data_IF_145592178519
#
_entry.id   IF_145592178519
#
_cell.length_a   1.000
_cell.length_b   1.000
_cell.length_c   1.000
_cell.angle_alpha   90.00
_cell.angle_beta   90.00
_cell.angle_gamma   90.00
#
_symmetry.space_group_name_H-M   'P 1'
#
loop_
_entity.id
_entity.type
_entity.pdbx_description
1 polymer ?
#
# COMPACT_ATOMS: atom_id res chain seq x y z
N UNK A 1 -3.85 8.17 -34.38
CA UNK A 1 -2.53 9.19 -33.97
C UNK A 1 -2.92 10.20 -35.22
N UNK A 2 -2.39 11.80 -34.36
CA UNK A 2 -2.57 12.69 -35.44
C UNK A 2 -1.84 13.12 -36.48
N UNK A 3 -0.43 13.02 -35.72
CA UNK A 3 0.25 13.33 -36.67
C UNK A 3 1.63 12.01 -36.37
N UNK A 4 2.15 12.27 -37.64
CA UNK A 4 2.90 11.12 -38.53
C UNK A 4 4.73 10.90 -37.43
N UNK A 5 5.31 9.99 -37.41
CA UNK A 5 6.85 10.25 -36.65
C UNK A 5 8.00 11.32 -37.02
N UNK A 6 7.26 12.01 -38.19
CA UNK A 6 8.23 13.37 -38.56
C UNK A 6 7.63 14.70 -38.27
N UNK A 7 6.21 14.46 -37.42
CA UNK A 7 5.60 15.44 -37.15
C UNK A 7 4.43 16.18 -38.25
N UNK A 8 4.78 15.59 -39.05
CA UNK A 8 3.44 15.82 -40.53
C UNK A 8 2.02 14.96 -39.61
N UNK A 9 0.78 15.91 -40.27
CA UNK A 9 -0.10 15.46 -40.23
C UNK A 9 -0.53 14.25 -40.71
N UNK A 10 -1.04 13.18 -40.33
CA UNK A 10 -1.42 11.81 -40.86
C UNK A 10 -2.52 12.35 -42.53
N UNK A 11 -2.20 11.99 -43.92
CA UNK A 11 -2.96 12.32 -44.70
C UNK A 11 -4.47 11.85 -44.96
N UNK A 12 -5.59 12.35 -44.75
CA UNK A 12 -6.79 11.70 -45.21
C UNK A 12 -6.76 10.15 -45.43
N UNK A 13 -7.57 9.58 -45.37
CA UNK A 13 -7.42 8.32 -45.60
C UNK A 13 -8.81 7.82 -46.87
N UNK A 14 -8.88 7.38 -47.19
CA UNK A 14 -10.42 7.31 -48.32
C UNK A 14 -11.25 5.78 -47.41
N UNK A 15 -11.77 5.37 -46.68
CA UNK A 15 -12.74 4.95 -46.16
C UNK A 15 -13.96 4.44 -47.48
N UNK A 16 -14.11 3.57 -47.83
CA UNK A 16 -15.44 2.94 -48.29
C UNK A 16 -16.36 1.99 -47.43
N UNK A 17 -17.84 2.11 -47.06
CA UNK A 17 -18.46 1.92 -46.56
C UNK A 17 -18.32 2.15 -45.16
N UNK A 18 -18.63 2.75 -44.26
CA UNK A 18 -18.37 3.10 -42.87
C UNK A 18 -19.80 3.26 -42.70
N UNK A 19 -20.03 2.49 -42.02
CA UNK A 19 -21.49 2.35 -41.37
C UNK A 19 -22.52 3.46 -40.40
N UNK A 20 -23.23 3.64 -41.08
CA UNK A 20 -23.89 4.75 -39.80
C UNK A 20 -24.80 4.68 -38.76
N UNK A 21 -24.47 5.24 -37.97
CA UNK A 21 -25.09 5.37 -36.51
C UNK A 21 -26.64 5.54 -36.85
N UNK A 22 -27.46 4.45 -35.85
CA UNK A 22 -28.70 4.50 -36.14
C UNK A 22 -28.95 6.14 -35.62
N UNK A 23 -30.41 6.01 -36.16
CA UNK A 23 -31.06 7.34 -35.48
C UNK A 23 -32.52 6.93 -34.71
N UNK A 24 -32.23 7.35 -33.16
CA UNK A 24 -33.32 6.63 -31.86
C UNK A 24 -33.99 8.18 -31.81
N UNK A 25 -35.44 7.54 -32.24
CA UNK A 25 -36.84 8.72 -31.71
C UNK A 25 -37.71 8.52 -30.77
N UNK A 26 -38.06 9.10 -30.22
CA UNK A 26 -39.63 8.33 -29.55
C UNK A 26 -40.78 8.50 -29.79
N UNK A 27 -41.10 8.23 -31.49
CA UNK A 27 -41.94 8.37 -32.31
C UNK A 27 -41.35 8.06 -33.80
N UNK A 28 -41.91 7.14 -34.52
CA UNK A 28 -41.30 6.67 -35.77
C UNK A 28 -42.11 7.63 -37.06
N UNK A 29 -42.78 8.34 -36.66
CA UNK A 29 -43.01 9.29 -37.48
C UNK A 29 -41.51 10.83 -37.55
N UNK A 30 -40.88 10.58 -36.58
CA UNK A 30 -39.88 11.63 -36.75
C UNK A 30 -38.44 10.77 -37.33
N UNK A 31 -38.75 9.90 -37.96
CA UNK A 31 -37.44 9.16 -38.68
C UNK A 31 -37.09 9.99 -40.06
N UNK A 32 -36.12 10.06 -40.40
CA UNK A 32 -35.59 10.93 -41.72
C UNK A 32 -36.35 10.33 -42.84
N UNK A 33 -36.52 9.34 -42.62
CA UNK A 33 -36.81 8.11 -43.90
C UNK A 33 -38.61 7.66 -43.26
N UNK A 34 -39.31 7.49 -43.71
CA UNK A 34 -41.01 6.81 -43.53
C UNK A 34 -40.32 4.79 -43.39
N UNK A 35 -40.97 4.94 -42.31
CA UNK A 35 -40.92 3.14 -42.08
C UNK A 35 -41.51 2.21 -43.16
N UNK A 36 -41.30 1.63 -43.83
CA UNK A 36 -41.72 0.95 -44.23
C UNK A 36 -41.23 -0.69 -44.41
N UNK A 37 -42.17 -1.58 -43.50
CA UNK A 37 -41.61 -2.73 -43.38
C UNK A 37 -42.14 -3.84 -44.39
N UNK A 38 -41.47 -4.69 -45.14
CA UNK A 38 -42.86 -5.52 -45.92
C UNK A 38 -43.98 -6.47 -45.57
N UNK A 39 -45.03 -6.76 -46.59
CA UNK A 39 -45.94 -7.26 -45.59
C UNK A 39 -46.09 -8.35 -44.93
N UNK A 40 -46.63 -7.98 -43.80
CA UNK A 40 -46.64 -8.86 -42.22
C UNK A 40 -45.66 -8.81 -41.35
N UNK A 41 -44.69 -7.50 -41.67
CA UNK A 41 -43.40 -7.43 -40.58
C UNK A 41 -43.86 -6.19 -40.07
N UNK A 42 -43.07 -5.98 -38.70
CA UNK A 42 -43.03 -4.89 -38.12
C UNK A 42 -41.76 -4.60 -38.09
N UNK A 43 -41.39 -3.18 -37.78
CA UNK A 43 -40.27 -2.35 -37.40
C UNK A 43 -39.69 -2.92 -35.95
N UNK A 44 -38.73 -3.75 -35.46
CA UNK A 44 -38.36 -4.17 -34.68
C UNK A 44 -37.34 -2.96 -33.51
N UNK A 45 -37.34 -3.43 -32.61
CA UNK A 45 -36.54 -2.45 -31.40
C UNK A 45 -34.75 -2.50 -31.63
N UNK A 46 -34.41 -3.31 -32.58
CA UNK A 46 -32.80 -3.70 -33.32
C UNK A 46 -32.86 -2.66 -34.82
N UNK A 47 -34.13 -2.11 -35.07
CA UNK A 47 -34.09 -0.94 -35.87
C UNK A 47 -34.40 -1.92 -37.86
N UNK A 48 -34.38 -3.30 -37.86
CA UNK A 48 -35.03 -4.29 -38.82
C UNK A 48 -36.08 -4.79 -38.62
N UNK A 49 -36.91 -4.70 -39.88
CA UNK A 49 -38.10 -5.69 -39.71
C UNK A 49 -38.39 -6.93 -39.64
N UNK A 50 -39.44 -7.64 -39.03
CA UNK A 50 -39.09 -9.00 -38.34
C UNK A 50 -40.70 -9.05 -38.35
N UNK A 51 -41.06 -10.41 -38.49
CA UNK A 51 -41.93 -11.65 -38.40
C UNK A 51 -42.82 -11.17 -36.99
N UNK A 52 -42.25 -11.37 -36.07
CA UNK A 52 -42.50 -11.16 -34.43
C UNK A 52 -41.39 -10.47 -33.83
N UNK A 53 -41.25 -9.69 -33.15
CA UNK A 53 -40.45 -8.97 -32.13
C UNK A 53 -40.25 -9.68 -30.97
N UNK A 54 -39.44 -10.69 -30.92
CA UNK A 54 -38.83 -11.16 -29.98
C UNK A 54 -38.00 -10.66 -28.94
N UNK A 55 -38.25 -10.98 -27.28
CA UNK A 55 -37.77 -10.39 -26.63
C UNK A 55 -35.96 -10.17 -26.50
N UNK A 56 -35.17 -10.94 -27.37
CA UNK A 56 -33.92 -11.13 -27.80
C UNK A 56 -33.37 -10.08 -28.86
N UNK A 57 -34.59 -9.80 -29.82
CA UNK A 57 -34.41 -9.05 -30.77
C UNK A 57 -34.34 -7.42 -30.11
N UNK A 58 -35.67 -7.69 -29.17
CA UNK A 58 -35.90 -6.12 -28.32
C UNK A 58 -34.74 -5.71 -27.59
N UNK A 59 -33.77 -6.72 -26.82
CA UNK A 59 -32.61 -6.41 -25.84
C UNK A 59 -31.50 -5.94 -27.26
N UNK A 60 -31.53 -6.19 -28.12
CA UNK A 60 -30.73 -6.06 -29.41
C UNK A 60 -30.64 -4.09 -29.94
N UNK A 61 -31.46 -3.63 -29.32
CA UNK A 61 -31.71 -1.93 -29.04
C UNK A 61 -30.40 -1.22 -29.82
N UNK A 62 -30.24 -0.72 -30.62
CA UNK A 62 -28.98 0.06 -30.92
C UNK A 62 -28.94 1.49 -30.22
N UNK A 63 -30.15 1.62 -30.06
CA UNK A 63 -30.20 3.14 -29.12
C UNK A 63 -29.57 2.50 -27.66
N UNK A 64 -29.58 1.57 -27.12
CA UNK A 64 -29.27 1.42 -26.06
C UNK A 64 -27.39 1.24 -25.83
N UNK A 65 -26.60 1.56 -27.18
CA UNK A 65 -25.67 1.54 -27.00
C UNK A 65 -25.02 0.67 -26.55
N UNK A 66 -25.55 -0.88 -26.52
CA UNK A 66 -25.24 -2.18 -26.10
C UNK A 66 -24.73 -1.94 -24.17
N UNK A 67 -25.53 -1.24 -23.53
CA UNK A 67 -24.95 -1.19 -22.03
C UNK A 67 -26.33 -1.64 -21.28
N UNK A 68 -25.76 -2.28 -20.47
CA UNK A 68 -26.76 -2.67 -19.76
C UNK A 68 -27.68 -2.52 -18.82
N UNK A 69 -28.65 -2.62 -19.14
CA UNK A 69 -29.75 -2.08 -18.56
C UNK A 69 -30.11 -1.20 -16.92
N UNK A 70 -28.91 -1.79 -16.10
CA UNK A 70 -29.14 -0.13 -15.49
C UNK A 70 -28.47 0.71 -15.44
N UNK A 71 -27.56 1.19 -16.45
CA UNK A 71 -26.65 2.24 -16.69
C UNK A 71 -27.42 2.93 -17.86
N UNK A 72 -28.19 2.28 -18.62
CA UNK A 72 -29.43 2.86 -19.51
C UNK A 72 -30.07 4.40 -18.89
N UNK A 73 -30.16 5.48 -19.34
CA UNK A 73 -30.56 6.71 -18.95
C UNK A 73 -31.79 6.47 -19.14
N UNK A 74 -32.86 6.58 -18.30
CA UNK A 74 -34.20 6.40 -18.08
C UNK A 74 -35.01 7.14 -19.59
N UNK A 75 -34.35 8.07 -20.43
CA UNK A 75 -34.82 8.83 -21.28
C UNK A 75 -34.76 7.83 -22.46
N UNK A 76 -33.68 7.33 -22.62
CA UNK A 76 -32.70 6.18 -23.57
C UNK A 76 -34.07 5.25 -23.67
N UNK A 77 -34.45 4.78 -22.72
CA UNK A 77 -35.61 3.38 -22.40
C UNK A 77 -36.74 3.36 -23.39
N UNK A 78 -36.91 4.18 -23.86
CA UNK A 78 -38.24 4.49 -24.43
C UNK A 78 -37.74 5.07 -26.22
N UNK A 79 -36.72 5.18 -26.19
CA UNK A 79 -35.86 5.42 -27.86
C UNK A 79 -36.36 4.13 -28.35
N UNK A 80 -37.01 3.99 -29.84
CA UNK A 80 -37.02 3.46 -30.82
C UNK A 80 -36.06 3.45 -32.30
N UNK A 81 -35.11 2.63 -32.42
CA UNK A 81 -34.48 2.88 -33.99
C UNK A 81 -34.94 3.00 -35.08
N UNK A 82 -35.09 4.17 -35.86
CA UNK A 82 -35.23 4.55 -37.28
C UNK A 82 -34.40 2.92 -38.25
N UNK A 83 -35.51 2.98 -39.31
CA UNK A 83 -34.66 1.84 -40.14
C UNK A 83 -32.87 2.37 -40.35
N UNK A 84 -32.27 1.03 -40.76
CA UNK A 84 -31.14 0.96 -41.22
C UNK A 84 -30.86 1.87 -41.93
N UNK A 85 -29.85 3.12 -41.75
CA UNK A 85 -28.86 3.95 -42.87
C UNK A 85 -28.22 2.76 -43.75
N UNK A 86 -28.19 3.32 -45.03
CA UNK A 86 -27.08 2.71 -45.75
C UNK A 86 -25.97 2.86 -45.74
N UNK A 87 -24.60 2.21 -45.89
CA UNK A 87 -22.81 2.61 -46.02
C UNK A 87 -22.78 3.60 -46.33
N UNK A 88 -22.00 4.68 -45.93
CA UNK A 88 -21.84 6.05 -46.74
C UNK A 88 -20.00 5.80 -46.97
N UNK A 89 -19.83 6.54 -48.34
CA UNK A 89 -17.96 6.20 -48.42
C UNK A 89 -17.48 7.71 -48.43
N UNK A 90 -16.64 8.03 -47.66
CA UNK A 90 -16.15 9.67 -47.06
C UNK A 90 -14.69 9.33 -47.59
N UNK A 91 -14.24 10.63 -48.75
CA UNK A 91 -13.27 10.04 -49.82
C UNK A 91 -12.03 10.46 -48.86
N UNK A 92 -12.39 11.70 -47.93
CA UNK A 92 -11.14 12.30 -46.85
C UNK A 92 -11.73 12.41 -45.45
N UNK A 93 -11.39 11.20 -44.65
CA UNK A 93 -11.62 10.80 -43.14
C UNK A 93 -10.36 11.08 -42.66
N UNK A 94 -10.62 12.09 -41.28
CA UNK A 94 -9.72 11.88 -40.54
C UNK A 94 -10.03 10.74 -39.55
N UNK A 95 -8.60 10.24 -38.92
CA UNK A 95 -8.97 9.04 -37.79
C UNK A 95 -9.25 10.27 -36.30
N UNK A 96 -9.20 11.34 -35.97
CA UNK A 96 -9.72 11.95 -35.19
C UNK A 96 -10.49 12.73 -35.05
N UNK A 97 -11.24 12.58 -35.91
CA UNK A 97 -12.09 13.57 -36.55
C UNK A 97 -13.38 12.56 -37.12
N UNK A 98 -13.44 11.51 -37.00
CA UNK A 98 -14.49 9.97 -37.60
C UNK A 98 -15.44 10.76 -36.94
N UNK A 99 -15.73 10.76 -36.07
CA UNK A 99 -17.80 10.67 -35.85
C UNK A 99 -18.23 11.73 -36.02
N UNK A 100 -17.99 13.22 -36.68
CA UNK A 100 -18.23 14.41 -36.96
C UNK A 100 -18.40 14.27 -38.28
N UNK A 101 -17.23 13.51 -39.33
CA UNK A 101 -17.06 13.61 -40.78
C UNK A 101 -18.40 12.67 -41.10
N UNK A 102 -18.34 11.22 -39.80
CA UNK A 102 -19.30 9.88 -41.10
C UNK A 102 -20.80 10.40 -40.49
N UNK A 103 -21.40 11.34 -39.11
CA UNK A 103 -22.31 12.01 -38.62
C UNK A 103 -23.26 12.87 -40.25
N UNK A 104 -22.08 13.62 -40.67
CA UNK A 104 -22.25 14.71 -41.79
C UNK A 104 -22.52 13.78 -42.88
N UNK A 105 -21.83 12.92 -43.15
CA UNK A 105 -21.93 12.41 -44.55
C UNK A 105 -23.36 11.07 -44.76
N UNK A 106 -23.49 10.82 -43.85
CA UNK A 106 -24.66 10.06 -43.04
C UNK A 106 -26.04 10.80 -42.87
N UNK A 107 -25.93 11.81 -42.47
CA UNK A 107 -27.00 12.87 -42.45
C UNK A 107 -27.54 13.50 -44.14
N UNK A 108 -26.06 13.35 -44.78
CA UNK A 108 -26.62 13.67 -46.23
C UNK A 108 -27.57 12.63 -46.92
N UNK A 109 -27.14 11.56 -46.65
CA UNK A 109 -27.46 10.23 -47.23
C UNK A 109 -29.08 10.03 -46.44
N UNK A 110 -29.73 10.14 -45.41
CA UNK A 110 -30.63 10.42 -44.65
C UNK A 110 -31.43 11.41 -45.09
N UNK A 111 -31.12 12.56 -46.02
CA UNK A 111 -31.98 13.56 -46.55
C UNK A 111 -32.26 14.30 -45.33
N UNK A 112 -31.52 14.36 -44.54
CA UNK A 112 -31.43 15.57 -42.90
C UNK A 112 -31.45 16.96 -43.40
N UNK A 113 -32.52 17.94 -43.37
CA UNK A 113 -31.80 19.29 -44.27
C UNK A 113 -31.08 20.04 -43.18
N UNK A 114 -32.32 19.62 -41.74
CA UNK A 114 -31.10 20.11 -40.57
C UNK A 114 -30.31 19.34 -39.65
N UNK A 115 -29.00 19.22 -39.72
CA UNK A 115 -28.74 18.64 -38.69
C UNK A 115 -29.00 18.95 -37.05
N UNK A 116 -29.45 20.25 -36.63
CA UNK A 116 -29.60 20.63 -35.50
C UNK A 116 -30.84 19.89 -35.37
N UNK A 117 -31.31 19.48 -36.09
CA UNK A 117 -32.90 18.49 -35.27
C UNK A 117 -32.35 17.46 -34.47
N UNK A 118 -31.22 17.09 -35.32
CA UNK A 118 -30.73 15.63 -33.86
C UNK A 118 -29.68 15.95 -33.35
N UNK A 119 -30.10 15.35 -32.11
CA UNK A 119 -28.57 15.43 -31.18
C UNK A 119 -27.90 14.23 -30.92
N UNK A 120 -26.99 14.69 -30.46
CA UNK A 120 -25.65 13.41 -29.86
C UNK A 120 -26.33 12.36 -28.46
N UNK A 121 -26.32 11.17 -28.90
CA UNK A 121 -26.76 10.35 -27.43
C UNK A 121 -26.16 10.75 -26.66
N UNK A 122 -26.92 10.47 -25.14
CA UNK A 122 -25.95 11.06 -23.81
C UNK A 122 -25.69 13.06 -23.50
N UNK A 123 -25.52 13.32 -24.52
CA UNK A 123 -25.63 15.05 -24.15
C UNK A 123 -26.57 15.98 -24.53
N UNK A 124 -27.86 15.51 -25.45
CA UNK A 124 -29.51 15.98 -25.52
C UNK A 124 -29.92 15.20 -26.07
N UNK A 125 -31.27 14.92 -25.14
CA UNK A 125 -32.73 14.10 -25.29
C UNK A 125 -33.07 14.38 -26.40
N UNK A 126 -33.90 13.67 -26.98
CA UNK A 126 -35.15 14.86 -27.79
C UNK A 126 -36.45 14.84 -26.53
N UNK A 127 -37.09 16.36 -26.90
CA UNK A 127 -37.53 15.82 -26.11
C UNK A 127 -38.99 16.74 -26.47
N UNK A 128 -40.30 15.92 -26.20
CA UNK A 128 -41.38 16.41 -26.89
C UNK A 128 -41.94 17.65 -26.70
N UNK A 129 -41.44 18.64 -27.28
CA UNK A 129 -42.28 19.92 -27.07
C UNK A 129 -43.41 20.38 -27.84
N UNK A 130 -44.21 20.93 -26.78
CA UNK A 130 -45.63 21.16 -27.89
C UNK A 130 -45.77 22.04 -28.67
N UNK A 131 -44.42 22.63 -28.71
CA UNK A 131 -44.72 23.41 -29.93
C UNK A 131 -43.54 23.24 -31.40
N UNK A 132 -43.41 21.82 -31.60
CA UNK A 132 -42.24 21.37 -32.51
C UNK A 132 -40.94 21.49 -32.86
N UNK A 133 -40.49 22.74 -31.25
CA UNK A 133 -39.72 23.30 -31.14
C UNK A 133 -38.74 22.03 -30.42
N UNK A 134 -37.33 21.76 -30.57
CA UNK A 134 -37.14 20.45 -30.16
C UNK A 134 -36.34 19.37 -30.74
N UNK A 135 -35.19 18.36 -30.49
CA UNK A 135 -34.59 17.71 -30.86
C UNK A 135 -35.93 16.47 -31.68
N UNK A 136 -35.49 16.09 -32.57
CA UNK A 136 -36.88 14.87 -33.41
C UNK A 136 -35.75 13.37 -32.73
N UNK A 137 -34.87 13.72 -32.93
CA UNK A 137 -33.83 12.41 -32.78
C UNK A 137 -32.37 12.49 -32.08
N UNK A 138 -31.89 11.03 -31.62
CA UNK A 138 -30.22 11.57 -31.28
C UNK A 138 -29.78 10.19 -32.10
N UNK A 139 -28.58 10.74 -32.47
CA UNK A 139 -27.54 9.42 -33.57
C UNK A 139 -27.47 8.68 -32.11
N UNK A 140 -27.02 7.56 -32.45
CA UNK A 140 -26.80 6.46 -31.66
C UNK A 140 -24.67 6.22 -31.54
N UNK A 141 -24.43 7.55 -31.54
CA UNK A 141 -22.85 7.81 -31.03
C UNK A 141 -22.77 7.64 -29.36
N UNK A 142 -22.54 6.54 -29.20
CA UNK A 142 -22.62 5.52 -28.02
C UNK A 142 -21.11 6.39 -27.15
N UNK A 143 -21.28 6.81 -25.77
CA UNK A 143 -19.97 6.93 -25.29
C UNK A 143 -19.78 5.94 -24.35
N UNK A 144 -18.74 6.13 -23.88
CA UNK A 144 -18.10 4.83 -23.18
C UNK A 144 -18.73 4.39 -22.00
N UNK A 145 -19.77 3.09 -21.83
CA UNK A 145 -20.57 2.24 -20.82
C UNK A 145 -19.75 3.38 -19.78
N UNK A 146 -20.22 4.03 -18.97
CA UNK A 146 -20.01 4.15 -17.54
C UNK A 146 -19.25 3.29 -16.51
N UNK A 147 -18.30 2.89 -16.44
CA UNK A 147 -17.62 2.42 -15.76
C UNK A 147 -17.96 2.24 -14.33
N UNK A 148 -18.20 0.90 -13.94
CA UNK A 148 -18.79 0.65 -12.53
C UNK A 148 -17.57 1.46 -11.74
N UNK A 149 -18.00 1.98 -10.71
CA UNK A 149 -16.83 2.43 -9.36
C UNK A 149 -17.34 1.85 -8.02
N UNK A 150 -16.41 1.18 -7.85
CA UNK A 150 -16.90 0.80 -5.96
C UNK A 150 -16.76 1.91 -5.18
N UNK A 151 -17.75 2.23 -4.51
CA UNK A 151 -17.46 2.89 -3.21
C UNK A 151 -16.50 2.15 -2.69
N UNK A 152 -16.70 2.43 -0.93
CA UNK A 152 -15.65 2.65 0.40
C UNK A 152 -16.57 1.20 1.09
N UNK A 153 -17.29 0.68 0.70
CA UNK A 153 -18.60 -0.29 1.56
C UNK A 153 -18.54 -1.68 1.27
N UNK A 154 -17.47 -1.68 -0.16
CA UNK A 154 -17.59 -3.18 -0.56
C UNK A 154 -16.73 -3.90 0.53
N UNK A 155 -17.07 -5.45 0.67
CA UNK A 155 -16.21 -5.92 1.47
C UNK A 155 -15.11 -6.20 1.23
N UNK A 156 -14.45 -6.18 -0.31
CA UNK A 156 -12.87 -5.85 -0.71
C UNK A 156 -12.13 -4.80 0.10
N UNK A 157 -12.76 -3.69 -0.06
CA UNK A 157 -12.15 -2.64 0.56
C UNK A 157 -12.12 -2.60 1.77
N UNK A 158 -13.07 -3.01 2.63
CA UNK A 158 -12.92 -3.07 4.20
C UNK A 158 -11.85 -3.96 4.64
N UNK A 159 -11.77 -5.15 3.78
CA UNK A 159 -10.65 -6.13 4.00
C UNK A 159 -9.49 -5.09 4.03
N UNK A 160 -9.02 -4.96 2.68
CA UNK A 160 -7.84 -4.36 2.39
C UNK A 160 -6.96 -3.36 3.68
N UNK A 161 -8.40 -2.12 4.07
CA UNK A 161 -8.03 -1.44 5.14
C UNK A 161 -7.46 -2.14 6.09
N UNK A 162 -8.61 -2.96 6.65
CA UNK A 162 -8.87 -3.94 8.17
C UNK A 162 -6.88 -4.60 8.07
N UNK A 163 -6.38 -5.10 6.99
CA UNK A 163 -4.79 -5.61 6.45
C UNK A 163 -4.03 -4.73 6.81
N UNK A 164 -4.30 -3.53 6.48
CA UNK A 164 -3.42 -2.38 6.65
C UNK A 164 -3.31 -1.53 7.81
N UNK A 165 -4.55 -1.17 8.13
CA UNK A 165 -4.69 -0.82 9.64
C UNK A 165 -4.04 -1.94 10.41
N UNK A 166 -4.05 -3.14 10.26
CA UNK A 166 -3.70 -3.97 11.02
C UNK A 166 -2.43 -4.19 11.25
N UNK A 167 -1.42 -3.95 10.05
CA UNK A 167 -0.05 -3.20 9.79
C UNK A 167 0.74 -2.58 11.05
N UNK A 168 0.02 -1.73 11.10
CA UNK A 168 0.26 0.18 11.58
C UNK A 168 -0.08 -0.22 13.10
N UNK A 169 -1.59 -0.76 13.12
CA UNK A 169 -1.94 -0.81 14.83
C UNK A 169 -0.83 -2.15 15.66
N UNK A 170 -0.44 -3.11 14.94
CA UNK A 170 0.75 -4.33 15.27
C UNK A 170 2.05 -3.25 15.85
N UNK A 171 2.64 -2.32 14.64
CA UNK A 171 3.48 -2.16 14.68
C UNK A 171 3.61 -0.31 15.84
N UNK A 172 2.75 0.26 15.59
CA UNK A 172 2.36 1.33 16.82
C UNK A 172 2.51 0.24 18.07
N UNK A 173 1.54 -0.83 18.30
CA UNK A 173 1.15 -0.95 19.44
C UNK A 173 2.80 -1.43 20.53
N UNK A 174 3.56 -2.37 19.25
CA UNK A 174 4.72 -3.26 19.65
C UNK A 174 5.77 -1.65 19.86
N UNK A 175 5.68 -0.78 19.03
CA UNK A 175 6.63 1.11 19.23
C UNK A 175 6.32 1.45 20.82
N UNK A 176 5.25 1.75 21.28
CA UNK A 176 4.91 1.83 22.31
C UNK A 176 5.09 1.34 23.78
N UNK A 177 4.87 -0.37 23.44
CA UNK A 177 6.15 -1.08 24.54
C UNK A 177 7.05 -1.26 24.50
N UNK A 178 7.74 -1.23 23.20
CA UNK A 178 8.93 -0.98 23.54
C UNK A 178 10.11 0.39 24.08
N UNK A 179 9.39 1.28 23.39
CA UNK A 179 9.74 2.59 24.32
C UNK A 179 9.16 2.93 25.86
N UNK A 180 8.20 2.61 26.10
CA UNK A 180 7.66 1.94 27.91
C UNK A 180 9.02 1.16 28.46
N UNK A 181 9.25 -0.01 27.93
CA UNK A 181 10.26 -1.03 28.69
C UNK A 181 11.22 -0.42 27.97
N UNK A 182 11.99 0.23 27.31
CA UNK A 182 13.36 1.29 27.47
C UNK A 182 13.61 2.04 27.97
N UNK A 183 12.38 2.89 28.26
CA UNK A 183 12.53 3.46 29.47
C UNK A 183 12.88 3.58 30.42
N UNK A 184 11.89 2.57 31.17
CA UNK A 184 11.86 1.71 32.17
C UNK A 184 13.50 1.32 32.40
N UNK A 185 14.15 0.38 31.19
CA UNK A 185 15.25 0.10 31.85
C UNK A 185 16.43 1.02 32.51
N UNK A 186 16.52 2.27 31.16
CA UNK A 186 17.33 3.79 31.45
C UNK A 186 16.86 3.99 32.37
N UNK A 187 15.94 4.86 32.91
CA UNK A 187 15.54 5.21 34.09
C UNK A 187 16.17 4.32 35.55
N UNK A 188 16.38 3.26 35.89
CA UNK A 188 16.81 1.92 36.58
C UNK A 188 18.23 2.08 36.63
N UNK A 189 18.87 2.11 35.24
CA UNK A 189 20.63 2.43 35.07
C UNK A 189 20.45 3.51 35.58
N UNK A 190 19.76 4.93 35.17
CA UNK A 190 20.03 6.17 35.78
C UNK A 190 20.25 5.95 37.83
N UNK A 191 19.27 5.06 37.93
CA UNK A 191 19.35 5.51 40.02
C UNK A 191 20.42 4.22 40.15
N UNK A 192 20.81 3.33 39.39
CA UNK A 192 22.12 2.59 39.69
C UNK A 192 23.53 3.23 40.10
N UNK A 193 23.72 4.65 38.51
CA UNK A 193 24.59 5.09 38.23
C UNK A 193 24.97 6.26 39.24
N UNK A 194 23.62 6.80 39.66
CA UNK A 194 23.97 8.24 40.67
C UNK A 194 23.86 7.45 42.14
N UNK A 195 23.51 6.57 42.12
CA UNK A 195 23.72 6.16 43.64
C UNK A 195 24.98 5.40 43.91
N UNK A 196 25.89 4.64 42.72
CA UNK A 196 27.39 4.52 42.67
C UNK A 196 28.09 5.69 43.03
N UNK A 197 27.48 7.05 42.14
CA UNK A 197 28.73 7.67 42.21
C UNK A 197 28.35 8.77 43.62
N UNK A 198 27.16 8.48 44.33
CA UNK A 198 27.55 8.99 45.61
C UNK A 198 27.95 7.82 47.02
N UNK A 199 28.39 7.05 46.65
CA UNK A 199 29.11 5.97 47.44
C UNK A 199 30.32 6.38 47.22
N UNK A 200 31.26 6.45 45.98
CA UNK A 200 32.63 7.33 45.66
C UNK A 200 32.60 8.42 45.95
N UNK A 201 32.00 9.38 46.22
CA UNK A 201 31.97 10.81 46.90
C UNK A 201 32.12 10.13 48.56
N UNK A 202 31.78 9.46 49.06
CA UNK A 202 31.85 9.09 50.17
C UNK A 202 33.13 8.32 50.92
N UNK A 203 33.46 7.71 50.41
CA UNK A 203 34.55 6.61 50.31
C UNK A 203 35.89 7.97 50.14
N UNK A 204 35.43 8.69 48.88
CA UNK A 204 37.14 9.86 48.95
C UNK A 204 36.63 10.74 50.00
N UNK A 205 36.02 11.29 50.62
CA UNK A 205 35.77 11.84 51.87
C UNK A 205 36.49 11.16 53.05
N UNK A 206 35.80 9.99 53.22
CA UNK A 206 36.63 9.16 54.24
C UNK A 206 38.05 8.95 53.93
N UNK A 207 38.70 8.75 52.74
CA UNK A 207 39.68 8.76 52.82
C UNK A 207 40.79 10.19 52.41
N UNK A 208 39.99 11.38 52.73
CA UNK A 208 40.52 12.34 52.50
C UNK A 208 40.55 12.72 53.86
N UNK A 209 40.06 12.28 55.50
CA UNK A 209 39.77 12.40 56.42
C UNK A 209 41.08 11.87 57.57
N UNK A 210 41.34 10.52 56.63
CA UNK A 210 42.27 9.50 57.44
C UNK A 210 43.64 9.89 57.30
N UNK A 211 43.79 10.92 55.62
CA UNK A 211 45.04 11.57 55.55
C UNK A 211 45.12 12.91 56.14
N UNK A 212 43.82 13.46 56.73
CA UNK A 212 44.51 14.61 57.61
C UNK A 212 44.58 14.28 58.80
N UNK A 213 44.47 13.57 59.15
CA UNK A 213 44.29 13.05 60.70
C UNK A 213 45.88 12.55 61.05
N UNK A 214 46.51 11.98 59.37
CA UNK A 214 48.18 11.24 59.76
C UNK A 214 48.91 12.45 60.17
N UNK A 215 48.78 13.76 59.59
CA UNK A 215 49.56 15.00 59.54
C UNK A 215 49.57 15.70 61.12
N UNK A 216 48.61 15.17 61.72
CA UNK A 216 48.50 15.86 62.87
C UNK A 216 49.02 15.12 64.04
N UNK A 217 48.94 13.72 63.63
CA UNK A 217 49.85 12.66 64.43
C UNK A 217 51.44 12.31 64.69
N UNK A 218 52.12 13.54 63.74
CA UNK A 218 53.14 12.89 63.36
C UNK A 218 54.10 14.00 64.34
N UNK A 219 53.52 14.74 65.39
CA UNK A 219 53.80 16.13 66.19
C UNK A 219 53.54 15.63 67.52
N UNK A 220 53.50 14.14 68.44
CA UNK A 220 53.25 13.75 69.34
C UNK A 220 54.08 12.31 69.58
N UNK A 221 55.28 12.66 69.93
CA UNK A 221 56.07 11.75 70.88
C UNK A 221 55.69 10.65 71.93
N UNK A 222 56.31 9.54 71.56
CA UNK A 222 56.73 8.81 72.95
C UNK A 222 55.99 9.06 74.02
N UNK A 223 55.42 7.96 74.63
CA UNK A 223 55.34 7.22 75.61
C UNK A 223 54.87 5.47 75.69
N UNK A 224 55.14 4.47 76.40
CA UNK A 224 54.65 3.54 77.27
C UNK A 224 54.19 2.23 75.96
N UNK A 225 54.79 1.57 76.49
CA UNK A 225 54.29 -0.16 77.12
C UNK A 225 53.21 -1.06 76.34
N UNK A 226 53.72 -1.96 75.82
CA UNK A 226 53.29 -3.88 75.88
C UNK A 226 51.68 -4.01 76.71
N UNK A 227 50.55 -4.45 76.21
CA UNK A 227 50.78 -6.27 77.03
C UNK A 227 49.51 -6.72 75.58
N UNK A 228 49.70 -8.18 75.34
CA UNK A 228 48.96 -8.66 74.57
C UNK A 228 47.78 -9.51 74.87
N UNK A 229 46.62 -9.56 74.24
CA UNK A 229 45.25 -10.48 74.97
C UNK A 229 44.68 -11.54 73.94
N UNK A 230 44.50 -12.45 74.02
CA UNK A 230 44.15 -13.46 73.44
C UNK A 230 42.51 -13.47 72.78
N UNK A 231 42.19 -14.24 71.37
CA UNK A 231 41.28 -15.27 71.48
C UNK A 231 40.17 -15.22 72.06
N UNK A 232 38.63 -15.09 71.36
CA UNK A 232 38.06 -15.72 71.32
C UNK A 232 37.37 -16.36 70.32
N UNK A 233 37.35 -17.92 69.87
CA UNK A 233 36.41 -18.45 68.97
C UNK A 233 35.03 -18.77 69.31
N UNK A 234 34.29 -18.52 68.34
CA UNK A 234 32.78 -19.41 68.89
C UNK A 234 32.04 -20.17 67.95
N UNK A 235 31.76 -21.53 67.50
CA UNK A 235 30.69 -22.34 67.07
C UNK A 235 29.73 -21.83 67.20
N UNK A 236 28.80 -22.45 65.88
CA UNK A 236 27.67 -23.11 65.65
C UNK A 236 25.92 -22.63 66.30
N UNK A 237 25.21 -22.65 66.01
CA UNK A 237 24.68 -24.13 64.84
C UNK A 237 23.16 -24.11 64.64
N UNK A 238 23.16 -24.47 63.10
CA UNK A 238 21.45 -25.45 62.83
C UNK A 238 20.20 -24.70 62.88
N UNK A 239 19.76 -24.97 61.92
CA UNK A 239 17.95 -24.79 62.10
C UNK A 239 17.23 -24.57 60.75
N UNK A 240 16.53 -26.14 60.22
CA UNK A 240 16.46 -25.89 58.84
C UNK A 240 14.35 -25.47 58.80
N UNK A 241 13.82 -25.75 57.74
CA UNK A 241 12.41 -25.97 57.40
C UNK A 241 11.98 -24.59 56.74
N UNK A 242 10.87 -24.28 56.00
CA UNK A 242 10.50 -24.67 54.99
C UNK A 242 9.88 -24.15 53.66
N UNK A 243 9.78 -24.82 52.70
CA UNK A 243 9.33 -24.82 51.30
C UNK A 243 9.04 -22.66 50.92
N UNK A 244 9.64 -22.32 50.04
CA UNK A 244 8.73 -21.67 48.77
C UNK A 244 9.73 -21.42 47.60
N UNK A 245 9.33 -21.89 46.30
CA UNK A 245 9.49 -21.49 45.34
C UNK A 245 9.67 -20.29 44.74
N UNK A 246 11.03 -19.90 44.47
CA UNK A 246 11.37 -18.52 43.70
C UNK A 246 12.80 -19.21 42.71
N UNK A 247 12.37 -18.67 41.79
CA UNK A 247 13.78 -18.68 40.75
C UNK A 247 15.13 -18.19 41.01
N UNK A 248 16.35 -19.33 40.97
CA UNK A 248 17.50 -19.04 41.67
C UNK A 248 18.33 -18.13 40.85
N UNK A 249 18.20 -16.58 41.31
CA UNK A 249 18.98 -16.03 40.65
C UNK A 249 20.51 -16.35 40.97
N UNK A 250 21.39 -16.77 40.35
CA UNK A 250 22.61 -16.63 40.84
C UNK A 250 23.93 -15.74 40.62
N UNK A 251 23.86 -15.26 41.72
CA UNK A 251 24.84 -14.30 41.95
C UNK A 251 26.56 -14.43 41.77
N UNK A 252 26.87 -14.67 40.73
CA UNK A 252 28.45 -14.83 40.55
C UNK A 252 28.61 -13.76 40.59
N UNK A 253 28.99 -12.36 41.47
CA UNK A 253 29.82 -11.52 41.75
C UNK A 253 31.23 -11.78 41.19
N UNK A 254 31.64 -12.04 40.21
CA UNK A 254 33.25 -12.76 39.98
C UNK A 254 33.64 -11.25 39.59
N UNK A 255 34.41 -10.77 40.23
CA UNK A 255 35.80 -9.97 40.33
C UNK A 255 35.93 -9.82 38.86
N UNK A 256 35.65 -8.34 38.31
CA UNK A 256 35.99 -7.80 36.48
C UNK A 256 36.47 -6.58 36.89
N UNK A 257 36.48 -5.83 38.14
CA UNK A 257 37.05 -4.36 37.75
C UNK A 257 39.05 -4.70 37.53
N UNK A 258 38.64 -4.96 36.09
CA UNK A 258 39.90 -4.81 35.46
C UNK A 258 40.35 -4.75 34.10
N UNK A 259 39.79 -3.70 33.80
CA UNK A 259 39.89 -2.60 32.39
C UNK A 259 39.66 -1.63 32.29
N UNK A 260 40.78 -0.45 33.23
CA UNK A 260 40.83 0.74 32.43
C UNK A 260 41.83 1.68 33.49
N UNK A 261 42.60 1.70 33.10
CA UNK A 261 44.11 2.47 33.21
C UNK A 261 44.76 2.17 32.68
N UNK A 262 44.84 2.53 31.34
CA UNK A 262 45.76 2.81 30.50
C UNK A 262 46.64 4.10 30.15
N UNK A 263 47.76 4.63 30.90
CA UNK A 263 48.08 5.90 30.93
C UNK A 263 49.78 5.46 30.05
N UNK A 264 49.45 6.18 28.67
CA UNK A 264 50.50 5.27 27.56
C UNK A 264 50.41 5.66 26.15
N UNK A 265 49.77 6.44 25.47
CA UNK A 265 50.38 7.49 24.74
C UNK A 265 51.11 6.51 23.39
N UNK A 266 51.08 7.21 22.63
CA UNK A 266 51.50 7.08 20.85
C UNK A 266 51.29 6.27 20.26
N UNK A 267 50.51 5.68 19.55
CA UNK A 267 50.00 4.96 18.46
C UNK A 267 48.71 5.26 17.45
N UNK A 268 48.89 6.30 16.98
CA UNK A 268 47.80 6.24 15.74
C UNK A 268 46.19 5.46 15.84
N UNK A 269 45.05 6.39 15.66
CA UNK A 269 44.29 6.70 15.07
C UNK A 269 42.97 5.39 14.88
N UNK A 270 43.35 4.55 15.87
CA UNK A 270 41.90 3.62 15.98
C UNK A 270 40.88 4.62 16.80
N UNK A 271 40.39 5.78 16.30
CA UNK A 271 38.96 6.65 16.75
C UNK A 271 38.24 5.90 18.06
N UNK A 272 38.30 5.30 19.38
CA UNK A 272 37.81 4.61 19.26
C UNK A 272 36.22 5.11 19.83
N UNK A 273 35.95 5.96 19.54
CA UNK A 273 34.35 6.77 19.50
C UNK A 273 33.77 6.55 18.57
N UNK A 274 34.42 5.87 17.77
CA UNK A 274 33.29 5.43 16.04
C UNK A 274 32.55 3.91 16.46
N UNK A 275 32.72 3.32 17.20
CA UNK A 275 32.11 1.76 17.98
C UNK A 275 31.01 2.26 18.49
N UNK A 276 29.81 1.97 18.31
CA UNK A 276 29.08 2.12 18.82
C UNK A 276 28.09 0.22 19.16
N UNK A 277 28.72 0.21 20.60
CA UNK A 277 28.18 -1.58 20.97
C UNK A 277 26.87 -1.31 21.64
N UNK A 278 25.75 -2.29 21.37
CA UNK A 278 24.40 -2.11 21.86
C UNK A 278 24.22 -3.77 21.89
N UNK A 279 23.59 -4.13 23.56
CA UNK A 279 22.56 -5.12 23.66
C UNK A 279 21.60 -5.21 23.08
N UNK A 280 21.01 -5.98 22.90
CA UNK A 280 19.54 -6.82 22.74
C UNK A 280 19.32 -7.51 23.35
N UNK A 281 17.95 -7.84 23.60
CA UNK A 281 17.10 -8.74 24.26
C UNK A 281 15.98 -9.33 23.66
N UNK A 282 16.18 -10.74 23.78
CA UNK A 282 14.91 -11.03 22.83
C UNK A 282 13.59 -10.78 23.99
N UNK A 283 12.56 -10.92 23.41
CA UNK A 283 10.94 -10.50 24.39
C UNK A 283 10.36 -11.30 23.16
N UNK A 284 9.30 -12.23 24.17
CA UNK A 284 8.44 -13.02 23.59
C UNK A 284 7.29 -12.62 23.09
N UNK A 285 7.07 -11.20 23.41
CA UNK A 285 5.89 -10.23 22.79
C UNK A 285 6.35 -9.89 21.26
N UNK A 286 7.57 -9.20 21.64
CA UNK A 286 8.22 -8.87 19.89
C UNK A 286 8.35 -9.92 19.03
N UNK A 287 8.28 -11.21 19.66
CA UNK A 287 8.82 -12.66 18.89
C UNK A 287 7.23 -12.80 18.49
N UNK A 288 6.18 -12.84 19.37
CA UNK A 288 4.66 -12.85 19.49
C UNK A 288 4.16 -11.95 18.22
N UNK A 289 4.56 -10.74 17.96
CA UNK A 289 4.20 -9.68 17.17
C UNK A 289 4.93 -9.91 15.39
N UNK A 290 6.12 -10.41 15.43
CA UNK A 290 6.84 -10.61 14.52
C UNK A 290 6.05 -11.52 13.75
N UNK A 291 5.26 -12.81 14.35
CA UNK A 291 4.69 -13.21 13.89
C UNK A 291 3.28 -13.24 13.21
N UNK A 292 2.76 -12.45 14.21
CA UNK A 292 1.58 -11.91 13.68
C UNK A 292 1.43 -11.00 12.87
N UNK A 293 2.51 -10.20 12.62
CA UNK A 293 2.77 -9.18 10.90
C UNK A 293 3.57 -10.55 9.78
N UNK A 294 3.69 -11.62 9.76
CA UNK A 294 3.85 -12.48 8.99
C UNK A 294 2.42 -13.15 8.31
N UNK A 295 1.78 -13.31 9.65
CA UNK A 295 0.15 -13.83 9.38
C UNK A 295 -0.16 -13.69 8.15
N UNK A 296 -0.45 -11.62 8.88
CA UNK A 296 -0.97 -10.71 8.00
C UNK A 296 -0.28 -10.42 6.51
N UNK A 297 1.05 -10.72 6.64
CA UNK A 297 1.12 -11.11 5.05
C UNK A 297 0.84 -12.26 4.60
N UNK A 298 0.62 -13.21 5.28
CA UNK A 298 -0.03 -14.74 4.32
C UNK A 298 -1.60 -14.38 4.36
N UNK A 299 -2.22 -13.52 5.38
CA UNK A 299 -3.63 -13.55 4.73
C UNK A 299 -3.42 -12.09 3.57
N UNK A 300 -2.29 -11.39 3.22
CA UNK A 300 -2.69 -10.35 2.27
C UNK A 300 -2.67 -11.16 0.89
N UNK A 301 -1.46 -12.37 0.99
CA UNK A 301 -1.28 -13.35 -0.24
C UNK A 301 -2.31 -14.05 -0.52
N UNK A 302 -3.00 -14.34 0.24
CA UNK A 302 -4.30 -14.91 0.29
C UNK A 302 -5.44 -14.60 -0.54
N UNK A 303 -5.65 -13.25 0.12
CA UNK A 303 -6.62 -12.13 -0.81
C UNK A 303 -6.08 -11.98 -2.09
N UNK A 304 -5.29 -11.77 -2.56
CA UNK A 304 -4.42 -11.62 -3.95
C UNK A 304 -5.08 -12.71 -4.44
N UNK A 305 -4.44 -14.21 -4.18
CA UNK A 305 -4.97 -15.16 -4.67
C UNK A 305 -6.39 -15.67 -5.08
N UNK A 306 -7.06 -15.00 -4.09
CA UNK A 306 -8.62 -15.21 -4.36
C UNK A 306 -9.14 -14.30 -5.79
N UNK A 307 -8.97 -13.13 -5.15
CA UNK A 307 -8.87 -11.79 -6.70
C UNK A 307 -8.36 -12.68 -7.69
N UNK A 308 -7.58 -12.96 -8.02
CA UNK A 308 -6.65 -13.26 -9.26
C UNK A 308 -7.02 -14.66 -9.54
N UNK A 309 -7.48 -15.59 -8.70
CA UNK A 309 -8.91 -16.66 -9.04
C UNK A 309 -10.31 -16.34 -9.63
N UNK A 310 -10.90 -15.31 -9.07
CA UNK A 310 -11.91 -14.45 -9.69
C UNK A 310 -11.65 -13.76 -10.89
N UNK A 311 -10.70 -13.22 -11.34
CA UNK A 311 -10.52 -12.59 -12.55
C UNK A 311 -10.09 -13.86 -14.04
N UNK A 312 -9.70 -14.92 -13.31
CA UNK A 312 -9.39 -16.46 -13.95
C UNK A 312 -10.92 -17.20 -14.17
N UNK A 313 -11.51 -16.92 -13.69
CA UNK A 313 -12.58 -17.49 -12.93
C UNK A 313 -12.60 -18.97 -12.60
N UNK A 314 -11.74 -18.79 -12.17
CA UNK A 314 -11.25 -20.62 -11.16
C UNK A 314 -11.65 -20.17 -9.92
N UNK A 315 -12.64 -19.52 -9.38
CA UNK A 315 -13.61 -19.33 -8.41
C UNK A 315 -14.95 -20.35 -7.47
N UNK A 316 -14.90 -21.10 -6.88
CA UNK A 316 -15.85 -22.30 -6.83
C UNK A 316 -17.13 -21.45 -7.23
N UNK A 317 -17.87 -22.30 -7.45
CA UNK A 317 -19.52 -21.88 -8.08
C UNK A 317 -19.29 -20.87 -9.03
N UNK A 318 -18.29 -20.63 -9.82
CA UNK A 318 -18.66 -19.56 -10.86
C UNK A 318 -19.80 -20.51 -12.48
N UNK A 319 -20.22 -19.75 -12.71
CA UNK A 319 -20.89 -20.27 -13.81
C UNK A 319 -19.99 -20.22 -15.06
N UNK A 320 -20.19 -21.24 -15.54
CA UNK A 320 -18.81 -21.52 -16.88
C UNK A 320 -18.92 -20.01 -17.57
N UNK A 321 -19.72 -18.86 -17.77
CA UNK A 321 -19.52 -17.93 -18.39
C UNK A 321 -19.10 -16.35 -17.37
N UNK A 322 -19.32 -16.87 -16.56
CA UNK A 322 -19.21 -15.83 -15.05
C UNK A 322 -17.54 -15.72 -14.38
N UNK A 323 -16.91 -15.03 -14.89
CA UNK A 323 -15.60 -14.46 -14.48
C UNK A 323 -15.69 -12.72 -13.89
N UNK A 324 -15.31 -12.68 -12.70
CA UNK A 324 -14.95 -11.12 -11.95
C UNK A 324 -16.71 -10.88 -11.39
N UNK A 325 -16.71 -11.97 -10.33
CA UNK A 325 -18.14 -11.91 -9.75
C UNK A 325 -17.39 -11.00 -8.86
N UNK A 326 -16.32 -10.69 -7.90
CA UNK A 326 -16.41 -10.00 -6.46
C UNK A 326 -16.61 -8.39 -7.57
N UNK A 327 -16.17 -8.13 -8.93
CA UNK A 327 -16.03 -6.84 -9.14
C UNK A 327 -17.60 -6.43 -10.12
N UNK A 328 -18.69 -7.09 -9.83
CA UNK A 328 -19.86 -6.98 -10.45
C UNK A 328 -20.21 -7.66 -11.71
N UNK A 329 -19.37 -8.68 -12.51
CA UNK A 329 -19.19 -9.14 -13.56
C UNK A 329 -18.08 -7.69 -14.68
N UNK A 330 -17.81 -6.81 -13.89
CA UNK A 330 -16.79 -6.23 -14.77
C UNK A 330 -15.32 -6.58 -14.45
N UNK A 331 -14.51 -7.13 -15.51
CA UNK A 331 -13.70 -7.43 -15.11
C UNK A 331 -12.80 -6.60 -15.85
N UNK A 332 -12.84 -5.78 -16.43
CA UNK A 332 -11.82 -4.23 -16.81
C UNK A 332 -11.62 -3.92 -15.26
N UNK A 333 -12.82 -3.30 -13.95
CA UNK A 333 -12.53 -3.23 -12.67
C UNK A 333 -12.02 -3.86 -12.08
N UNK A 334 -12.11 -5.47 -12.27
CA UNK A 334 -11.43 -6.47 -11.64
C UNK A 334 -9.97 -5.82 -11.65
N UNK A 335 -9.49 -5.98 -12.97
CA UNK A 335 -7.90 -5.99 -13.29
C UNK A 335 -7.23 -4.49 -12.55
N UNK A 336 -8.32 -3.79 -12.69
CA UNK A 336 -7.55 -2.32 -12.41
C UNK A 336 -7.43 -2.46 -11.09
N UNK A 337 -8.50 -3.23 -9.95
CA UNK A 337 -8.41 -3.33 -8.26
C UNK A 337 -6.99 -4.44 -8.18
N UNK A 338 -6.87 -5.13 -9.52
CA UNK A 338 -5.95 -6.40 -8.48
C UNK A 338 -4.47 -5.30 -8.84
N UNK A 339 -4.21 -4.30 -9.82
CA UNK A 339 -2.87 -4.05 -10.29
C UNK A 339 -3.14 -3.12 -8.84
N UNK A 340 -3.69 -2.28 -8.51
CA UNK A 340 -3.59 -1.53 -7.16
C UNK A 340 -2.71 -2.15 -5.82
N UNK A 341 -3.90 -3.55 -5.70
CA UNK A 341 -3.52 -3.97 -4.62
C UNK A 341 -2.30 -4.59 -4.30
N UNK A 342 -1.67 -5.06 -5.93
CA UNK A 342 -0.24 -5.77 -6.30
C UNK A 342 0.50 -4.94 -5.75
N UNK A 343 0.43 -3.35 -6.48
CA UNK A 343 1.44 -2.29 -6.21
C UNK A 343 1.53 -2.10 -4.50
N UNK A 344 0.41 -1.75 -3.97
CA UNK A 344 0.44 -1.94 -2.43
C UNK A 344 1.23 -2.90 -1.60
N UNK A 345 1.45 -4.48 -2.13
CA UNK A 345 1.70 -5.40 -1.81
C UNK A 345 3.14 -5.85 -1.96
N UNK A 346 3.68 -5.38 -3.40
CA UNK A 346 5.00 -4.86 -3.50
C UNK A 346 5.37 -3.54 -2.73
N UNK A 347 5.41 -2.79 -2.83
CA UNK A 347 5.75 -1.62 -1.61
C UNK A 347 5.89 -2.09 -0.37
N UNK A 348 4.91 -2.97 0.19
CA UNK A 348 4.74 -3.71 1.46
C UNK A 348 5.87 -4.70 1.47
N UNK A 349 6.37 -5.26 0.37
CA UNK A 349 7.24 -6.79 0.38
C UNK A 349 8.96 -5.92 0.20
N UNK A 350 8.91 -4.69 -0.46
CA UNK A 350 10.51 -4.05 -0.88
C UNK A 350 10.51 -3.11 0.28
N UNK A 351 9.68 -2.94 1.17
CA UNK A 351 10.01 -1.97 2.73
C UNK A 351 10.51 -3.08 3.66
N UNK A 352 10.05 -4.49 3.33
CA UNK A 352 9.93 -5.38 4.33
C UNK A 352 11.25 -5.93 4.22
N UNK A 353 11.84 -5.92 2.81
CA UNK A 353 13.10 -6.25 2.39
C UNK A 353 14.35 -5.49 2.69
N UNK A 354 13.91 -4.17 2.39
CA UNK A 354 14.81 -3.38 3.06
C UNK A 354 15.35 -3.17 4.30
N UNK A 355 14.01 -3.09 4.98
CA UNK A 355 14.68 -3.04 6.74
C UNK A 355 14.35 -4.39 6.94
N UNK A 356 14.97 -5.39 6.44
CA UNK A 356 14.86 -6.79 6.91
C UNK A 356 16.36 -7.08 8.15
N UNK A 357 16.92 -6.45 7.88
CA UNK A 357 18.43 -6.57 8.33
C UNK A 357 17.96 -5.53 10.05
N UNK A 358 17.31 -4.98 9.90
CA UNK A 358 16.70 -3.68 11.15
C UNK A 358 15.73 -4.18 11.63
N UNK A 359 14.95 -5.04 11.09
CA UNK A 359 13.51 -5.51 11.30
C UNK A 359 13.18 -6.53 12.56
N UNK A 360 14.39 -7.38 12.72
CA UNK A 360 14.89 -8.48 13.67
C UNK A 360 14.90 -7.47 14.56
N UNK A 361 16.43 -6.50 15.05
CA UNK A 361 16.27 -6.03 16.10
C UNK A 361 15.79 -5.34 16.65
N UNK A 362 14.65 -4.73 15.43
CA UNK A 362 13.18 -3.59 16.26
C UNK A 362 12.48 -4.58 17.14
N UNK A 363 12.09 -5.92 16.50
CA UNK A 363 11.31 -6.63 17.43
C UNK A 363 12.14 -6.86 18.76
N UNK A 364 13.16 -6.83 19.16
CA UNK A 364 14.02 -6.71 20.29
C UNK A 364 14.23 -5.51 21.33
N UNK A 365 14.17 -5.70 22.65
CA UNK A 365 14.48 -4.72 23.92
C UNK A 365 15.92 -4.34 23.49
N UNK A 366 16.24 -3.15 23.33
CA UNK A 366 17.81 -2.24 23.71
C UNK A 366 18.01 -2.64 25.15
N UNK A 367 19.51 -3.16 25.35
CA UNK A 367 19.94 -3.19 26.95
C UNK A 367 21.39 -3.11 26.58
N UNK A 368 21.89 -2.85 27.81
CA UNK A 368 23.69 -2.88 28.15
C UNK A 368 24.26 -4.10 26.85
N UNK A 369 24.99 -4.27 26.62
CA UNK A 369 26.06 -5.24 25.92
C UNK A 369 26.16 -6.56 26.42
N UNK A 370 26.67 -6.17 28.18
CA UNK A 370 26.58 -7.25 29.05
C UNK A 370 25.51 -7.97 29.28
N UNK A 371 24.33 -7.96 29.00
CA UNK A 371 22.43 -8.25 29.51
C UNK A 371 22.22 -8.55 28.39
N UNK A 372 23.18 -8.66 26.75
CA UNK A 372 22.28 -8.70 25.83
C UNK A 372 22.43 -10.12 25.54
N UNK A 373 21.46 -10.87 24.93
CA UNK A 373 21.36 -12.10 24.21
C UNK A 373 22.36 -11.94 22.88
N UNK A 374 22.10 -10.51 22.42
CA UNK A 374 22.79 -10.31 20.97
C UNK A 374 23.38 -8.95 20.91
N UNK A 375 24.39 -9.01 20.71
CA UNK A 375 25.70 -7.39 20.28
C UNK A 375 25.55 -7.03 19.05
N UNK A 376 24.95 -6.29 18.89
CA UNK A 376 24.83 -5.07 17.69
C UNK A 376 26.15 -4.37 17.76
N UNK A 377 26.87 -4.32 16.63
CA UNK A 377 27.91 -3.39 16.73
C UNK A 377 27.58 -2.42 15.44
N UNK A 378 27.15 -1.29 15.50
CA UNK A 378 27.36 -0.07 14.98
C UNK A 378 28.56 0.36 14.73
N UNK A 379 29.32 0.76 13.29
CA UNK A 379 30.46 1.35 13.13
C UNK A 379 30.05 2.41 11.95
N UNK A 380 30.26 3.80 12.36
CA UNK A 380 30.01 4.81 11.55
C UNK A 380 30.77 4.86 10.11
N UNK A 381 30.20 4.67 9.34
CA UNK A 381 30.90 4.69 8.18
C UNK A 381 30.98 6.09 8.15
N UNK A 382 32.61 6.91 7.92
CA UNK A 382 32.94 8.41 7.42
C UNK A 382 32.68 7.59 6.36
N UNK A 383 32.06 9.07 5.48
CA UNK A 383 31.91 9.05 4.22
C UNK A 383 33.00 9.17 3.48
N UNK A 384 33.95 8.12 3.26
CA UNK A 384 34.73 8.44 1.69
C UNK A 384 34.38 8.99 0.84
N UNK A 385 35.04 10.32 0.54
CA UNK A 385 34.81 11.04 -0.91
C UNK A 385 36.01 10.33 -1.14
N UNK A 386 35.33 9.95 -2.24
CA UNK A 386 36.37 9.34 -3.91
C UNK A 386 36.79 10.22 -4.15
N UNK A 387 37.98 11.01 -4.02
CA UNK A 387 38.55 12.20 -4.80
C UNK A 387 38.56 11.35 -6.43
N UNK A 388 38.09 12.09 -7.08
CA UNK A 388 37.96 12.01 -8.19
C UNK A 388 38.98 10.96 -9.56
N UNK A 389 40.48 11.33 -8.61
CA UNK A 389 41.59 10.38 -9.18
C UNK A 389 41.67 9.09 -9.30
N UNK A 390 40.89 8.20 -8.27
CA UNK A 390 41.09 6.99 -8.03
C UNK A 390 39.91 5.91 -8.79
N UNK A 391 39.23 7.07 -9.74
CA UNK A 391 38.32 6.02 -10.86
C UNK A 391 38.86 4.77 -11.35
N UNK A 392 40.02 5.60 -11.79
CA UNK A 392 40.65 4.34 -13.07
C UNK A 392 41.35 3.30 -12.32
N UNK A 393 41.62 3.10 -10.62
CA UNK A 393 42.04 2.05 -10.33
C UNK A 393 41.21 0.97 -9.87
N UNK A 394 39.80 1.27 -9.75
CA UNK A 394 38.48 0.37 -9.69
C UNK A 394 38.19 -0.55 -10.61
N UNK A 395 38.05 0.12 -12.06
CA UNK A 395 37.47 -0.22 -13.36
C UNK A 395 38.55 -1.38 -13.75
N UNK A 396 39.99 -1.66 -13.79
CA UNK A 396 40.52 -2.44 -14.06
C UNK A 396 41.04 -3.62 -13.12
N UNK A 397 40.23 -4.01 -12.83
CA UNK A 397 39.79 -5.76 -11.73
C UNK A 397 38.35 -5.94 -12.03
#
# INVERSE_FOLDING_TARGET
>A
MKYAADGSLCPPQENAEEACPAICVYDLGNCPQPVSCPDNQELCHDGECHDECTDEINEANPCFCGWKTKHIPSEALQLVPCPSLDNVTIDKLYHWEKTEEIRNACASEARIDNQDDYGTWGETWPRQGTNGAGLRGVWSECPKEPQEMYTFREPMWISVFTILFGYIAFLGIWFIFKKARELFIRRRRNRLLSASSDSQVLDDKAAGIIYRSSEESAARNIDGKQAPIAVADKHGHSGASVHEMAASDEKVAGDLAGFSRSTGDDSNDLNGDDIRLSGYLNNIFGTAMTWLLLLLAMAWLCYLFVITADYYGAAPNTPKDGACIYSYNDCTLNSQTFIVMWCLFVFMIVTINVTRHRLRNFFRIKTLPEHGDFVCVEHKLTSQYLLGGQKEFLLER
#
